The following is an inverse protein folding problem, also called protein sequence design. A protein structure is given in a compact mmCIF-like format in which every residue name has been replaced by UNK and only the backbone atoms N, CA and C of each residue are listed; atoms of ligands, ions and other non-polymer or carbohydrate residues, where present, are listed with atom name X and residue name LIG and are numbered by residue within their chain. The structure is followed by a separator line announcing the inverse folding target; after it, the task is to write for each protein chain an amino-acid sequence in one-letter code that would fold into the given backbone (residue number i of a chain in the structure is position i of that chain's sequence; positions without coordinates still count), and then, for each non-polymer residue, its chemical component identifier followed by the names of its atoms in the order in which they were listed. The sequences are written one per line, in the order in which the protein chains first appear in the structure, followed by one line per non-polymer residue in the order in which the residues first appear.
data_IF_032382775783
#
_entry.id   IF_032382775783
#
_cell.length_a   1.000
_cell.length_b   1.000
_cell.length_c   1.000
_cell.angle_alpha   90.00
_cell.angle_beta   90.00
_cell.angle_gamma   90.00
#
_symmetry.space_group_name_H-M   'P 1'
#
loop_
_entity.id
_entity.type
_entity.pdbx_description
1 polymer ?
#
# COMPACT_ATOMS: atom_id res chain seq x y z
N UNK A 1 19.02 42.15 24.92
CA UNK A 1 18.06 40.89 24.84
C UNK A 1 17.12 41.62 25.24
N UNK A 2 16.70 42.12 26.78
CA UNK A 2 15.84 42.66 27.71
C UNK A 2 14.74 43.26 27.57
N UNK A 3 14.96 43.97 26.09
CA UNK A 3 13.67 44.64 25.16
C UNK A 3 13.11 43.89 24.25
N UNK A 4 14.18 42.97 23.41
CA UNK A 4 13.31 42.06 22.62
C UNK A 4 12.47 41.16 23.15
N UNK A 5 12.49 40.81 24.36
CA UNK A 5 11.40 39.66 24.71
C UNK A 5 10.32 40.53 25.74
N UNK A 6 10.45 42.25 25.89
CA UNK A 6 9.03 42.90 26.21
C UNK A 6 8.17 43.01 25.02
N UNK A 7 9.37 43.26 23.86
CA UNK A 7 8.08 43.25 22.34
C UNK A 7 7.86 41.93 22.45
N UNK A 8 8.39 40.72 22.23
CA UNK A 8 7.22 39.80 22.51
C UNK A 8 5.93 39.32 22.91
N UNK A 9 5.88 39.86 23.99
CA UNK A 9 4.73 40.00 25.08
C UNK A 9 3.74 40.88 24.64
N UNK A 10 3.99 41.84 23.42
CA UNK A 10 2.77 42.76 23.12
C UNK A 10 2.00 41.93 22.23
N UNK A 11 0.18 42.31 22.93
CA UNK A 11 -0.60 41.58 21.95
C UNK A 11 -0.76 41.66 20.43
N UNK A 12 0.10 42.61 19.79
CA UNK A 12 -0.51 42.20 18.33
C UNK A 12 1.53 41.49 18.23
N UNK A 13 1.97 41.53 18.72
CA UNK A 13 3.11 40.84 18.09
C UNK A 13 2.20 39.13 18.54
N UNK A 14 2.29 39.21 19.61
CA UNK A 14 2.35 37.67 19.89
C UNK A 14 0.75 37.41 18.81
N UNK A 15 -0.21 38.31 18.80
CA UNK A 15 -1.18 37.44 17.05
C UNK A 15 -0.36 37.27 16.27
N UNK A 16 0.35 38.23 15.84
CA UNK A 16 0.99 37.67 14.38
C UNK A 16 2.00 36.65 14.53
N UNK A 17 2.35 36.14 15.85
CA UNK A 17 3.03 34.99 16.02
C UNK A 17 2.55 33.88 15.60
N UNK A 18 1.18 33.71 16.70
CA UNK A 18 0.03 33.15 16.40
C UNK A 18 -0.57 32.59 15.27
N UNK A 19 -0.06 33.95 14.35
CA UNK A 19 -0.94 33.62 12.84
C UNK A 19 0.09 33.11 12.09
N UNK A 20 1.19 33.11 12.15
CA UNK A 20 2.12 32.97 11.44
C UNK A 20 2.25 31.36 12.08
N UNK A 21 2.37 30.60 13.06
CA UNK A 21 2.32 29.66 13.30
C UNK A 21 1.33 28.62 13.00
N UNK A 22 -0.01 29.52 12.96
CA UNK A 22 -1.12 28.72 12.63
C UNK A 22 -1.12 28.35 10.83
N UNK A 23 -0.41 29.90 10.38
CA UNK A 23 -0.54 29.04 8.67
C UNK A 23 0.93 28.41 8.34
N UNK A 24 1.64 28.54 9.17
CA UNK A 24 2.59 27.10 9.02
C UNK A 24 2.56 26.12 9.51
N UNK A 25 1.41 25.51 10.26
CA UNK A 25 1.16 24.51 11.04
C UNK A 25 0.27 24.01 10.18
N UNK A 26 -1.12 24.90 9.75
CA UNK A 26 -2.18 24.42 8.76
C UNK A 26 -1.81 24.32 6.91
N UNK A 27 -0.44 25.68 6.66
CA UNK A 27 -0.20 25.33 5.35
C UNK A 27 0.46 24.03 5.46
N UNK A 28 1.79 23.82 5.91
CA UNK A 28 2.48 22.61 5.79
C UNK A 28 1.67 21.35 6.36
N UNK A 29 0.68 21.08 6.80
CA UNK A 29 -0.24 20.12 6.80
C UNK A 29 -1.47 19.75 5.82
N UNK A 30 -1.08 20.89 5.22
CA UNK A 30 -1.83 20.70 3.90
C UNK A 30 -0.95 20.28 2.43
N UNK A 31 -0.25 21.00 2.57
CA UNK A 31 0.78 21.12 1.84
C UNK A 31 1.87 19.60 1.81
N UNK A 32 1.97 18.84 3.09
CA UNK A 32 2.25 17.46 3.29
C UNK A 32 1.36 16.60 2.65
N UNK A 33 -0.12 16.62 3.11
CA UNK A 33 -1.33 15.31 2.82
C UNK A 33 -1.03 15.67 1.15
N UNK A 34 -1.24 16.70 0.58
CA UNK A 34 -1.06 17.14 -1.06
C UNK A 34 0.08 16.11 -1.66
N UNK A 35 1.09 15.87 -0.94
CA UNK A 35 2.48 15.48 -1.44
C UNK A 35 2.24 14.26 -1.40
N UNK A 36 2.23 13.76 0.26
CA UNK A 36 2.13 11.87 0.51
C UNK A 36 0.72 11.36 -0.73
N UNK A 37 0.28 12.17 -1.27
CA UNK A 37 -0.72 11.62 -1.86
C UNK A 37 -0.28 10.78 -3.12
N UNK A 38 1.71 11.36 -3.49
CA UNK A 38 2.03 11.01 -4.45
C UNK A 38 2.90 9.61 -4.97
N UNK A 39 2.55 8.53 -5.18
CA UNK A 39 3.24 7.58 -4.87
C UNK A 39 4.71 7.24 -4.83
N UNK A 40 5.39 8.45 -5.78
CA UNK A 40 6.98 8.49 -5.28
C UNK A 40 7.92 9.26 -4.39
N UNK A 41 6.83 9.69 -3.56
CA UNK A 41 6.93 10.56 -2.47
C UNK A 41 6.99 9.78 -1.16
N UNK A 42 6.47 8.44 -1.06
CA UNK A 42 7.26 7.29 -0.23
C UNK A 42 8.87 6.80 -0.15
N UNK A 43 8.74 6.48 -1.26
CA UNK A 43 10.36 6.28 -2.03
C UNK A 43 11.43 6.91 -0.81
N UNK A 44 11.33 8.12 -0.96
CA UNK A 44 12.06 9.61 -0.30
C UNK A 44 11.63 9.56 1.45
N UNK A 45 10.75 8.89 2.23
CA UNK A 45 10.86 9.07 3.08
C UNK A 45 10.96 7.83 4.41
N UNK A 46 10.73 6.76 3.30
CA UNK A 46 11.13 5.26 3.95
C UNK A 46 11.38 4.29 2.81
N UNK A 47 11.73 2.83 3.60
CA UNK A 47 12.29 1.84 2.47
C UNK A 47 11.23 1.61 2.00
N UNK A 48 10.66 2.21 0.90
CA UNK A 48 9.68 2.04 -0.05
C UNK A 48 10.20 2.01 -1.70
N UNK A 49 11.47 1.99 -1.55
CA UNK A 49 11.97 2.28 -3.42
C UNK A 49 11.73 0.70 -3.83
N UNK A 50 12.00 -0.39 -3.81
CA UNK A 50 11.91 -1.56 -4.20
C UNK A 50 10.11 -1.65 -4.72
N UNK A 51 9.24 -1.52 -3.94
CA UNK A 51 8.04 -1.54 -4.04
C UNK A 51 7.37 -0.41 -5.06
N UNK A 52 7.67 0.81 -4.78
CA UNK A 52 7.43 1.45 -5.68
C UNK A 52 8.18 1.30 -7.21
N UNK A 53 9.24 0.99 -7.29
CA UNK A 53 10.09 0.52 -8.94
C UNK A 53 8.72 -0.79 -9.29
N UNK A 54 8.61 -1.71 -8.65
CA UNK A 54 7.45 -2.51 -9.16
C UNK A 54 6.07 -2.43 -9.53
N UNK A 55 6.18 -0.90 -8.81
CA UNK A 55 4.41 -0.18 -8.86
C UNK A 55 4.57 0.91 -10.23
N UNK A 56 5.77 1.43 -10.58
CA UNK A 56 5.92 2.21 -11.66
C UNK A 56 6.35 1.90 -12.77
N UNK A 57 7.43 0.13 -12.77
CA UNK A 57 7.36 -0.49 -13.82
C UNK A 57 7.18 -1.88 -13.41
N UNK A 58 7.64 -2.72 -14.91
CA UNK A 58 7.47 -4.09 -14.94
C UNK A 58 5.93 -4.50 -15.38
N UNK A 59 5.93 -5.76 -14.98
CA UNK A 59 4.25 -6.49 -15.39
C UNK A 59 3.59 -7.21 -14.17
N UNK A 60 4.63 -6.90 -13.04
CA UNK A 60 3.74 -7.35 -11.67
C UNK A 60 2.29 -6.74 -11.21
N UNK A 61 1.41 -7.31 -10.54
CA UNK A 61 0.09 -6.61 -10.04
C UNK A 61 0.15 -5.41 -9.51
N UNK A 62 1.41 -4.45 -9.52
CA UNK A 62 1.20 -3.29 -8.82
C UNK A 62 1.27 -2.04 -9.59
N UNK A 63 1.75 -2.71 -11.22
CA UNK A 63 1.85 -1.78 -12.26
C UNK A 63 0.38 -1.98 -12.62
N UNK A 64 0.18 -2.85 -12.68
CA UNK A 64 -1.17 -3.64 -13.66
C UNK A 64 -2.24 -2.36 -12.53
N UNK A 65 -2.09 -2.21 -11.48
CA UNK A 65 -3.33 -1.22 -11.11
C UNK A 65 -2.76 0.08 -10.92
N UNK A 66 -1.22 0.37 -10.94
CA UNK A 66 -0.77 1.61 -11.45
C UNK A 66 -1.35 1.81 -12.52
N UNK A 67 -1.46 1.52 -13.56
CA UNK A 67 -2.18 1.70 -14.77
C UNK A 67 -3.55 1.93 -14.81
N UNK A 68 -4.22 1.45 -13.91
CA UNK A 68 -5.82 1.55 -13.50
C UNK A 68 -6.12 2.83 -12.88
N UNK A 69 -5.00 3.71 -12.29
CA UNK A 69 -5.25 5.11 -11.53
C UNK A 69 -5.21 4.62 -10.39
N UNK A 70 -4.82 3.28 -9.78
CA UNK A 70 -4.66 3.11 -8.38
C UNK A 70 -3.43 3.38 -7.37
N UNK A 71 -3.45 3.95 -6.55
CA UNK A 71 -2.31 4.42 -5.78
C UNK A 71 -2.03 3.61 -4.48
N UNK A 72 -1.14 4.33 -4.02
CA UNK A 72 -0.34 3.49 -2.88
C UNK A 72 -1.16 3.33 -1.84
N UNK A 73 -2.06 4.72 -1.42
CA UNK A 73 -3.17 4.87 0.09
C UNK A 73 -4.46 4.18 -0.27
N UNK A 74 -4.94 4.05 -1.78
CA UNK A 74 -6.33 2.79 -2.06
C UNK A 74 -5.45 1.44 -0.93
N UNK A 75 -4.87 1.04 -0.75
CA UNK A 75 -4.40 0.15 -0.16
C UNK A 75 -3.81 0.02 1.08
N UNK A 76 -2.83 0.94 1.04
CA UNK A 76 -1.77 0.92 2.45
C UNK A 76 -2.39 2.57 2.70
N UNK A 77 -3.17 2.15 4.26
CA UNK A 77 -3.37 3.48 4.86
C UNK A 77 -2.81 3.03 6.21
N UNK A 78 -1.44 3.43 6.05
CA UNK A 78 -0.77 3.61 7.75
C UNK A 78 -1.51 4.55 8.73
N UNK A 79 -0.74 4.21 10.25
CA UNK A 79 -1.72 5.80 11.05
C UNK A 79 -0.36 6.65 11.08
N UNK A 80 -0.74 7.20 11.48
CA UNK A 80 -0.06 8.59 11.66
C UNK A 80 1.54 8.18 12.50
N UNK A 81 0.99 7.86 13.28
CA UNK A 81 2.22 7.44 14.20
C UNK A 81 3.11 5.64 13.55
N UNK A 82 3.09 4.97 12.41
CA UNK A 82 3.20 4.08 11.36
C UNK A 82 4.18 4.79 11.16
N UNK A 83 3.86 5.79 10.44
CA UNK A 83 4.87 6.55 9.13
C UNK A 83 5.49 6.88 9.76
N UNK A 84 5.10 7.87 11.27
CA UNK A 84 6.99 8.35 11.56
C UNK A 84 7.94 7.32 12.21
N UNK A 85 7.54 6.15 12.57
CA UNK A 85 7.96 5.14 13.20
C UNK A 85 8.92 4.74 11.73
N UNK A 86 8.52 4.55 10.63
CA UNK A 86 9.10 3.83 9.42
C UNK A 86 9.80 5.24 9.08
N UNK A 87 9.57 6.13 9.04
CA UNK A 87 10.44 7.71 8.51
C UNK A 87 11.71 7.52 9.77
N UNK A 88 11.43 7.46 10.66
CA UNK A 88 12.72 7.45 11.84
C UNK A 88 13.52 5.91 11.53
N UNK A 89 12.90 4.92 11.79
CA UNK A 89 13.56 3.62 11.08
C UNK A 89 14.59 3.81 9.93
N UNK A 90 13.95 4.39 8.45
CA UNK A 90 14.89 4.92 7.67
C UNK A 90 15.82 5.72 8.01
N UNK A 91 15.69 6.85 8.41
CA UNK A 91 16.58 8.14 8.47
C UNK A 91 18.11 6.93 9.28
N UNK A 92 17.70 6.45 11.03
CA UNK A 92 18.68 5.97 11.25
C UNK A 92 19.56 4.61 10.79
N UNK A 93 18.70 4.06 9.50
CA UNK A 93 19.18 2.76 9.02
C UNK A 93 18.90 1.58 9.66
N UNK A 94 17.82 1.74 10.60
CA UNK A 94 17.41 0.54 11.54
C UNK A 94 16.00 0.02 10.75
N UNK A 95 16.30 -0.52 9.94
CA UNK A 95 14.93 -0.86 9.08
C UNK A 95 15.40 -2.47 8.39
N UNK A 96 14.22 -3.28 7.86
CA UNK A 96 14.53 -4.28 7.70
C UNK A 96 14.39 -3.84 5.92
N UNK A 97 15.15 -5.25 5.16
CA UNK A 97 15.58 -5.23 3.72
C UNK A 97 15.73 -6.61 3.40
N UNK A 98 14.75 -7.55 2.40
CA UNK A 98 13.70 -6.84 2.06
C UNK A 98 12.60 -6.51 3.41
N UNK A 99 11.94 -5.58 3.19
CA UNK A 99 10.83 -5.31 4.15
C UNK A 99 9.44 -6.73 4.19
N UNK A 100 9.19 -6.53 5.53
CA UNK A 100 8.24 -7.58 5.58
C UNK A 100 7.22 -6.99 4.89
N UNK A 101 6.54 -8.61 4.23
CA UNK A 101 5.42 -8.31 3.77
C UNK A 101 3.68 -8.44 4.54
N UNK A 102 3.11 -7.42 3.84
CA UNK A 102 2.08 -6.90 4.41
C UNK A 102 0.90 -7.99 4.34
N UNK A 103 -0.09 -8.61 5.14
CA UNK A 103 -0.89 -9.23 5.06
C UNK A 103 -2.22 -8.08 4.39
N UNK A 104 -3.18 -8.45 3.23
CA UNK A 104 -4.08 -7.76 3.28
C UNK A 104 -5.32 -8.89 3.50
N UNK A 105 -6.53 -8.50 3.59
CA UNK A 105 -7.59 -9.19 4.00
C UNK A 105 -8.44 -8.98 2.21
N UNK A 106 -9.13 -10.34 2.31
CA UNK A 106 -9.92 -10.22 0.70
C UNK A 106 -10.93 -8.82 0.66
N UNK A 107 -11.56 -8.10 1.80
CA UNK A 107 -12.24 -7.30 1.90
C UNK A 107 -12.21 -6.09 1.06
N UNK A 108 -10.35 -5.84 1.31
CA UNK A 108 -9.67 -5.03 0.83
C UNK A 108 -9.43 -5.08 -0.70
N UNK A 109 -8.95 -6.30 -1.41
CA UNK A 109 -9.03 -6.63 -2.59
C UNK A 109 -10.85 -6.37 -3.45
N UNK A 110 -12.03 -7.07 -2.54
CA UNK A 110 -13.11 -6.86 -2.63
C UNK A 110 -13.86 -5.46 -2.64
N UNK A 111 -13.70 -4.74 -2.23
CA UNK A 111 -13.92 -3.29 -2.25
C UNK A 111 -14.14 -2.86 -3.88
N UNK A 112 -13.53 -3.02 -4.53
CA UNK A 112 -12.75 -2.73 -6.33
C UNK A 112 -13.33 -3.96 -6.95
N UNK A 113 -12.79 -5.56 -6.70
CA UNK A 113 -12.88 -6.22 -7.44
C UNK A 113 -14.32 -6.92 -7.20
N UNK A 114 -15.38 -7.02 -8.13
CA UNK A 114 -16.56 -7.95 -7.78
C UNK A 114 -16.33 -9.51 -7.73
N UNK A 115 -16.31 -10.34 -6.84
CA UNK A 115 -16.26 -11.71 -7.08
C UNK A 115 -16.60 -12.49 -8.05
N UNK A 116 -18.43 -11.87 -8.23
CA UNK A 116 -19.03 -12.59 -9.44
C UNK A 116 -18.28 -12.41 -10.44
N UNK A 117 -17.53 -11.16 -10.78
CA UNK A 117 -17.23 -10.94 -12.14
C UNK A 117 -15.17 -11.81 -12.24
N UNK A 118 -14.87 -11.98 -11.59
CA UNK A 118 -13.38 -12.54 -10.89
C UNK A 118 -14.10 -14.26 -11.24
N UNK A 119 -15.04 -14.60 -11.08
CA UNK A 119 -15.54 -16.30 -11.49
C UNK A 119 -15.62 -16.43 -12.88
N UNK A 120 -16.62 -14.95 -13.52
CA UNK A 120 -16.76 -15.35 -15.05
C UNK A 120 -15.60 -15.06 -15.93
N UNK A 121 -14.89 -13.70 -14.96
CA UNK A 121 -12.94 -14.04 -16.14
C UNK A 121 -12.03 -15.09 -15.79
N UNK A 122 -12.65 -15.98 -14.88
CA UNK A 122 -11.72 -17.33 -14.25
C UNK A 122 -12.39 -18.54 -15.61
N UNK A 123 -13.80 -18.77 -15.61
CA UNK A 123 -14.72 -19.93 -15.97
C UNK A 123 -13.90 -20.27 -16.77
N UNK A 124 -13.48 -19.89 -18.05
CA UNK A 124 -12.75 -20.96 -18.86
C UNK A 124 -11.93 -21.87 -18.28
N UNK A 125 -11.35 -21.99 -16.80
CA UNK A 125 -10.84 -23.50 -16.21
C UNK A 125 -11.34 -23.94 -15.71
N UNK A 126 -13.05 -23.74 -16.00
CA UNK A 126 -13.84 -25.03 -15.56
C UNK A 126 -13.74 -25.33 -14.09
N UNK A 127 -13.62 -26.83 -13.82
CA UNK A 127 -13.19 -27.52 -12.48
C UNK A 127 -11.91 -27.04 -11.48
N UNK A 128 -11.22 -26.85 -12.50
CA UNK A 128 -9.68 -26.01 -12.16
C UNK A 128 -9.47 -24.82 -11.11
N UNK A 129 -10.78 -23.58 -11.51
CA UNK A 129 -10.67 -22.68 -11.37
C UNK A 129 -10.68 -22.46 -9.72
N UNK A 130 -9.33 -21.40 -9.21
CA UNK A 130 -9.40 -21.44 -7.37
C UNK A 130 -10.54 -21.10 -6.78
N UNK A 131 -11.34 -19.74 -8.16
CA UNK A 131 -12.67 -19.00 -7.34
C UNK A 131 -13.82 -19.85 -7.35
N UNK A 132 -13.91 -20.99 -6.41
CA UNK A 132 -14.94 -21.51 -6.11
C UNK A 132 -15.42 -21.61 -4.69
N UNK A 133 -16.50 -21.28 -4.60
CA UNK A 133 -17.04 -21.41 -3.25
C UNK A 133 -16.17 -22.55 -2.36
N UNK A 134 -15.91 -23.50 -3.18
CA UNK A 134 -15.17 -24.46 -1.65
C UNK A 134 -14.08 -24.14 -1.39
N UNK A 135 -13.14 -23.04 -2.43
CA UNK A 135 -11.57 -22.86 -1.18
C UNK A 135 -12.11 -21.14 -0.41
N UNK A 136 -13.58 -20.83 -0.57
CA UNK A 136 -13.74 -20.07 -0.06
C UNK A 136 -15.17 -20.06 1.54
N UNK A 137 -15.32 -20.68 1.18
CA UNK A 137 -17.26 -20.91 1.84
C UNK A 137 -16.66 -22.54 2.79
N UNK A 138 -16.97 -22.78 4.01
CA UNK A 138 -17.11 -24.45 4.75
C UNK A 138 -15.86 -24.76 4.79
N UNK A 139 -14.48 -24.49 4.98
CA UNK A 139 -13.29 -24.83 5.11
C UNK A 139 -13.03 -23.96 6.54
N UNK A 140 -12.31 -25.26 6.80
CA UNK A 140 -11.35 -24.32 8.41
C UNK A 140 -10.50 -23.33 7.86
N UNK A 141 -10.13 -23.39 6.98
CA UNK A 141 -8.66 -22.35 5.97
C UNK A 141 -9.53 -21.76 4.79
N UNK A 142 -10.53 -20.73 4.38
CA UNK A 142 -10.48 -20.22 3.44
C UNK A 142 -9.55 -18.90 2.89
N UNK A 143 -9.15 -19.19 1.30
CA UNK A 143 -8.37 -19.16 0.74
C UNK A 143 -8.45 -17.58 0.57
N UNK A 144 -7.34 -16.52 1.28
CA UNK A 144 -7.25 -15.07 0.45
C UNK A 144 -6.94 -14.90 -0.51
N UNK A 145 -6.86 -13.71 -1.41
CA UNK A 145 -6.32 -12.78 -3.08
C UNK A 145 -5.26 -13.22 -2.43
N UNK A 146 -4.16 -13.40 -1.67
CA UNK A 146 -2.68 -12.89 -1.00
C UNK A 146 -2.13 -14.28 -1.31
N UNK A 147 -2.88 -15.30 -1.29
CA UNK A 147 -2.14 -16.55 -0.61
C UNK A 147 -2.12 -17.11 -2.34
N UNK A 148 -2.35 -16.82 -3.15
CA UNK A 148 -1.59 -16.98 -5.20
C UNK A 148 -1.13 -15.52 -5.33
N UNK A 149 -1.71 -14.64 -5.28
CA UNK A 149 -1.50 -12.94 -5.76
C UNK A 149 -0.59 -12.41 -5.00
N UNK A 150 0.07 -11.87 -5.41
CA UNK A 150 1.46 -10.84 -5.16
C UNK A 150 1.22 -9.49 -5.68
N UNK A 151 1.06 -8.49 -5.24
CA UNK A 151 1.60 -6.99 -6.31
C UNK A 151 2.59 -6.75 -6.14
N UNK A 152 3.63 -6.56 -5.19
CA UNK A 152 5.05 -5.98 -5.12
C UNK A 152 6.15 -7.34 -5.84
N UNK A 153 5.19 -8.49 -5.54
CA UNK A 153 6.81 -9.81 -6.28
C UNK A 153 5.72 -10.76 -7.22
N UNK A 154 6.35 -11.40 -7.86
CA UNK A 154 5.38 -12.94 -8.61
C UNK A 154 4.59 -13.23 -7.97
N UNK A 155 3.40 -13.36 -8.30
CA UNK A 155 2.46 -14.40 -7.85
C UNK A 155 2.51 -15.80 -8.12
N UNK A 156 2.47 -16.95 -6.99
CA UNK A 156 2.78 -18.08 -6.71
C UNK A 156 1.45 -18.68 -6.71
N UNK A 157 1.76 -19.79 -7.72
CA UNK A 157 0.44 -20.71 -7.51
C UNK A 157 1.09 -22.15 -6.78
N UNK A 158 1.94 -22.26 -6.41
CA UNK A 158 2.89 -23.41 -5.28
C UNK A 158 1.82 -23.48 -4.21
N UNK A 159 1.03 -23.11 -3.69
CA UNK A 159 0.14 -23.44 -2.29
C UNK A 159 -0.66 -23.68 -2.82
N UNK A 160 -1.62 -23.34 -4.19
CA UNK A 160 -2.79 -23.74 -4.66
C UNK A 160 -2.73 -25.02 -5.51
N UNK A 161 -1.72 -25.56 -5.64
CA UNK A 161 -0.84 -26.19 -6.91
C UNK A 161 -0.47 -27.81 -5.49
N UNK A 162 -0.61 -27.18 -4.02
CA UNK A 162 0.21 -29.00 -3.43
C UNK A 162 -1.08 -29.33 -3.11
N UNK A 163 -2.30 -29.38 -3.34
CA UNK A 163 -3.50 -30.21 -2.90
C UNK A 163 -3.98 -31.26 -4.34
N UNK A 164 -3.88 -30.17 -5.41
CA UNK A 164 -4.09 -30.78 -6.93
C UNK A 164 -3.74 -30.20 -8.05
N UNK A 165 -3.37 -30.81 -8.79
CA UNK A 165 -2.62 -30.48 -10.04
C UNK A 165 -3.66 -29.65 -10.96
N UNK A 166 -3.17 -28.57 -11.27
CA UNK A 166 -3.99 -27.80 -12.56
C UNK A 166 -3.03 -26.98 -13.64
N UNK A 167 -3.94 -27.18 -14.77
CA UNK A 167 -3.05 -26.87 -16.03
C UNK A 167 -3.55 -25.57 -16.58
N UNK A 168 -3.01 -24.53 -15.14
CA UNK A 168 -3.05 -23.08 -15.84
C UNK A 168 -2.41 -22.20 -16.91
N UNK A 169 -3.00 -21.66 -17.48
CA UNK A 169 -1.57 -20.72 -18.54
C UNK A 169 -0.83 -19.32 -17.65
N UNK A 170 -0.20 -19.31 -16.70
CA UNK A 170 0.32 -18.58 -15.95
C UNK A 170 1.38 -17.74 -17.46
N UNK A 171 1.29 -16.34 -17.15
CA UNK A 171 2.26 -14.91 -17.51
C UNK A 171 2.82 -14.74 -16.71
N UNK A 172 4.26 -14.26 -17.11
CA UNK A 172 5.41 -13.69 -16.97
C UNK A 172 5.75 -13.17 -15.38
N UNK A 173 4.48 -12.72 -14.56
CA UNK A 173 4.50 -12.27 -13.64
C UNK A 173 4.34 -13.01 -12.65
N UNK A 174 4.01 -14.50 -12.44
CA UNK A 174 4.28 -15.91 -11.68
C UNK A 174 5.03 -16.21 -11.27
N UNK A 175 5.78 -16.33 -10.48
CA UNK A 175 6.65 -17.85 -9.98
C UNK A 175 6.66 -19.00 -10.68
N UNK A 176 7.80 -19.67 -11.57
CA UNK A 176 8.03 -20.75 -12.20
C UNK A 176 8.19 -22.07 -11.28
#
# INVERSE_FOLDING_TARGET
MMKLFQKLKEPRVLLLLVVAAAACGFGGLAILSQVSANPAFCASCHNMQPEYDSYAQGDLLAKKHADAGVTCHDCHEPTLLQQMKEGWLFVTGNYENPMPKYGYTNAQCLSCHSFDEIKQATAHYGKESPHDPVHLAGNENPQNCMDCHSMHHPQSAKKCTACHGVSWKLDASWEK
#
